data_IF_596342913753
#
_entry.id   IF_596342913753
#
_cell.length_a   1.000
_cell.length_b   1.000
_cell.length_c   1.000
_cell.angle_alpha   90.00
_cell.angle_beta   90.00
_cell.angle_gamma   90.00
#
_symmetry.space_group_name_H-M   'P 1'
#
loop_
_entity.id
_entity.type
_entity.pdbx_description
1 polymer ?
#
# COMPACT_ATOMS: atom_id res chain seq x y z
N UNK A 1 -25.23 -60.16 -7.44
CA UNK A 1 -25.39 -59.96 -6.99
C UNK A 1 -25.57 -58.16 -6.77
N UNK A 2 -25.33 -58.05 -6.21
CA UNK A 2 -25.51 -57.62 -5.84
C UNK A 2 -25.46 -56.48 -5.45
N UNK A 3 -25.56 -56.20 -4.77
CA UNK A 3 -25.39 -55.10 -4.68
C UNK A 3 -25.68 -53.99 -4.03
N UNK A 4 -25.68 -53.96 -4.29
CA UNK A 4 -25.65 -52.79 -3.65
C UNK A 4 -25.78 -51.56 -3.29
N UNK A 5 -26.11 -51.69 -3.15
CA UNK A 5 -25.91 -50.64 -3.13
C UNK A 5 -25.97 -49.83 -2.05
N UNK A 6 -26.30 -49.39 -1.99
CA UNK A 6 -25.96 -48.82 -1.46
C UNK A 6 -25.71 -47.72 -0.93
N UNK A 7 -26.38 -47.47 -0.67
CA UNK A 7 -26.26 -46.77 -0.92
C UNK A 7 -26.00 -45.58 -0.21
N UNK A 8 -26.11 -45.27 -0.51
CA UNK A 8 -26.48 -44.56 -0.07
C UNK A 8 -26.57 -43.69 0.64
N UNK A 9 -26.82 -43.13 0.89
CA UNK A 9 -27.08 -42.62 1.24
C UNK A 9 -26.88 -41.68 2.21
N UNK A 10 -26.42 -41.26 2.07
CA UNK A 10 -26.82 -40.83 2.39
C UNK A 10 -26.55 -39.88 3.34
N UNK A 11 -26.81 -39.41 2.71
CA UNK A 11 -26.52 -38.59 3.33
C UNK A 11 -26.45 -38.04 3.74
N UNK A 12 -27.00 -37.71 3.76
CA UNK A 12 -26.64 -36.72 3.90
C UNK A 12 -27.28 -35.86 4.37
N UNK A 13 -27.35 -35.54 4.53
CA UNK A 13 -27.55 -34.65 4.34
C UNK A 13 -27.45 -34.06 5.58
N UNK A 14 -27.60 -33.62 5.94
CA UNK A 14 -27.73 -33.15 6.46
C UNK A 14 -27.33 -32.22 7.19
N UNK A 15 -27.12 -31.25 7.50
CA UNK A 15 -26.09 -30.83 6.98
C UNK A 15 -27.40 -29.18 7.21
N UNK A 16 -28.13 -29.06 6.90
CA UNK A 16 -28.25 -27.40 6.89
C UNK A 16 -28.73 -27.58 7.95
N UNK A 17 -29.23 -27.94 9.28
CA UNK A 17 -29.59 -27.59 10.29
C UNK A 17 -28.62 -26.52 10.55
N UNK A 18 -27.54 -26.81 10.69
CA UNK A 18 -27.24 -26.45 11.36
C UNK A 18 -27.31 -24.39 11.28
N UNK A 19 -27.59 -24.38 10.48
CA UNK A 19 -27.53 -23.13 9.92
C UNK A 19 -28.12 -22.43 10.82
N UNK A 20 -29.45 -22.37 10.78
CA UNK A 20 -30.16 -22.12 11.45
C UNK A 20 -29.57 -21.56 12.80
N UNK A 21 -29.08 -22.37 13.38
CA UNK A 21 -28.87 -21.47 14.46
C UNK A 21 -28.42 -20.62 14.75
N UNK A 22 -27.65 -20.65 14.00
CA UNK A 22 -26.66 -19.36 14.29
C UNK A 22 -27.30 -18.40 14.62
N UNK A 23 -28.34 -18.24 14.10
CA UNK A 23 -28.62 -16.79 13.64
C UNK A 23 -29.37 -16.28 14.84
N UNK A 24 -29.55 -17.01 16.39
CA UNK A 24 -30.31 -16.46 17.42
C UNK A 24 -29.35 -15.71 18.00
N UNK A 25 -28.61 -15.84 18.25
CA UNK A 25 -27.60 -15.95 19.39
C UNK A 25 -27.06 -14.76 19.39
N UNK A 26 -26.92 -13.71 18.65
CA UNK A 26 -25.77 -12.92 18.59
C UNK A 26 -26.50 -11.56 19.57
N UNK A 27 -27.61 -11.55 19.78
CA UNK A 27 -27.93 -10.40 20.32
C UNK A 27 -27.46 -9.99 21.17
N UNK A 28 -26.77 -10.63 21.99
CA UNK A 28 -26.40 -10.11 23.64
C UNK A 28 -25.00 -9.41 23.13
N UNK A 29 -24.19 -9.59 22.11
CA UNK A 29 -23.38 -8.98 21.86
C UNK A 29 -23.32 -7.46 21.72
N UNK A 30 -21.89 -6.92 22.39
CA UNK A 30 -22.20 -5.53 21.86
C UNK A 30 -21.77 -5.44 20.62
N UNK A 31 -22.29 -4.19 20.05
CA UNK A 31 -21.58 -3.72 18.79
C UNK A 31 -20.22 -3.36 18.52
N UNK A 32 -19.55 -4.29 17.93
CA UNK A 32 -18.51 -4.17 17.17
C UNK A 32 -18.08 -2.62 17.39
N UNK A 33 -17.03 -2.11 18.03
CA UNK A 33 -16.41 -0.59 17.64
C UNK A 33 -16.62 -0.77 16.24
N UNK A 34 -16.56 0.32 15.59
CA UNK A 34 -16.13 0.14 14.08
C UNK A 34 -14.95 0.99 14.09
N UNK A 35 -13.78 0.93 13.91
CA UNK A 35 -12.63 1.19 13.86
C UNK A 35 -12.72 2.12 12.06
N UNK A 36 -12.33 3.58 12.11
CA UNK A 36 -12.38 4.25 11.26
C UNK A 36 -11.45 3.68 9.89
N UNK A 37 -11.80 3.33 8.58
CA UNK A 37 -11.12 2.89 7.66
C UNK A 37 -10.24 3.70 7.62
N UNK A 38 -8.93 3.62 7.17
CA UNK A 38 -7.97 4.50 6.72
C UNK A 38 -8.12 4.60 5.29
N UNK A 39 -7.96 6.02 5.13
CA UNK A 39 -8.56 6.55 3.84
C UNK A 39 -7.00 6.82 2.95
N UNK A 40 -6.95 5.84 1.62
CA UNK A 40 -5.64 5.71 1.39
C UNK A 40 -5.77 6.76 -0.03
N UNK A 41 -4.71 7.56 -0.12
CA UNK A 41 -4.72 8.28 -1.33
C UNK A 41 -4.36 7.25 -2.30
N UNK A 42 -5.21 7.49 -3.37
CA UNK A 42 -4.82 6.92 -4.68
C UNK A 42 -5.58 7.03 -5.68
N UNK A 43 -4.27 7.33 -6.98
CA UNK A 43 -4.19 8.74 -7.88
C UNK A 43 -3.39 7.69 -8.93
N UNK A 44 -3.78 7.17 -9.94
CA UNK A 44 -3.01 6.24 -10.73
C UNK A 44 -2.13 7.62 -11.71
N UNK A 45 -2.60 8.30 -12.49
CA UNK A 45 -2.10 9.69 -13.03
C UNK A 45 -0.89 9.94 -12.03
N UNK A 46 -0.75 9.86 -11.02
CA UNK A 46 0.09 10.34 -9.99
C UNK A 46 1.06 9.07 -10.21
N UNK A 47 1.09 8.01 -10.00
CA UNK A 47 2.20 6.90 -10.20
C UNK A 47 2.27 6.57 -12.24
N UNK A 48 1.60 6.97 -12.76
CA UNK A 48 2.60 7.23 -14.31
C UNK A 48 3.15 8.09 -14.56
N UNK A 49 2.80 9.80 -13.84
CA UNK A 49 3.91 10.54 -14.13
C UNK A 49 5.06 10.25 -13.25
N UNK A 50 5.10 9.57 -12.29
CA UNK A 50 6.31 9.51 -11.24
C UNK A 50 7.05 8.10 -12.27
N UNK A 51 6.26 7.19 -12.79
CA UNK A 51 7.07 6.45 -13.68
C UNK A 51 7.81 7.36 -14.85
N UNK A 52 7.57 8.37 -15.27
CA UNK A 52 8.35 9.23 -16.73
C UNK A 52 9.70 9.80 -16.04
N UNK A 53 9.68 9.86 -14.98
CA UNK A 53 10.76 10.15 -14.11
C UNK A 53 11.94 9.34 -13.97
N UNK A 54 13.32 10.06 -14.06
CA UNK A 54 14.33 9.13 -13.75
C UNK A 54 14.54 8.66 -12.24
N UNK A 55 15.07 7.80 -11.77
CA UNK A 55 15.70 7.46 -10.62
C UNK A 55 16.05 8.57 -10.06
N UNK A 56 15.72 9.38 -8.45
CA UNK A 56 15.90 10.14 -7.62
C UNK A 56 17.24 9.58 -6.81
N UNK A 57 17.83 8.33 -6.27
CA UNK A 57 18.62 8.03 -6.30
C UNK A 57 20.32 7.99 -7.24
N UNK A 58 19.75 6.79 -8.60
CA UNK A 58 21.07 7.23 -9.24
C UNK A 58 20.94 7.37 -10.54
N UNK A 59 19.98 7.77 -11.14
CA UNK A 59 19.52 8.40 -12.26
C UNK A 59 19.10 7.86 -13.24
N UNK A 60 19.13 6.64 -12.92
CA UNK A 60 18.98 5.83 -14.59
C UNK A 60 17.26 6.19 -15.13
N UNK A 61 17.09 6.27 -16.44
CA UNK A 61 16.58 7.08 -17.05
C UNK A 61 14.98 5.72 -16.90
N UNK A 62 15.17 5.40 -16.11
CA UNK A 62 13.58 4.12 -16.45
C UNK A 62 12.90 3.46 -14.93
N UNK A 63 12.48 4.91 -14.07
CA UNK A 63 11.66 4.48 -12.59
C UNK A 63 10.69 3.75 -12.58
N UNK A 64 10.27 3.62 -11.45
CA UNK A 64 9.00 2.67 -11.27
C UNK A 64 8.71 3.53 -10.19
N UNK A 65 7.61 3.75 -9.69
CA UNK A 65 6.30 4.70 -8.61
C UNK A 65 6.61 3.49 -7.73
N UNK A 66 7.52 3.62 -6.59
CA UNK A 66 7.90 2.71 -5.44
C UNK A 66 7.15 3.26 -4.18
N UNK A 67 6.04 2.76 -3.70
CA UNK A 67 5.42 3.36 -2.36
C UNK A 67 6.60 2.98 -0.80
N UNK A 68 6.26 3.48 -0.09
CA UNK A 68 6.75 3.08 0.98
C UNK A 68 6.45 2.06 1.96
N UNK A 69 7.35 1.25 1.90
CA UNK A 69 7.52 0.60 3.31
C UNK A 69 7.12 0.71 4.77
N UNK A 70 7.14 2.16 5.25
CA UNK A 70 7.06 2.87 6.04
C UNK A 70 6.18 3.33 6.46
N UNK A 71 5.70 4.36 5.86
CA UNK A 71 5.00 5.25 5.68
C UNK A 71 3.58 4.77 4.95
N UNK A 72 2.69 6.33 5.27
CA UNK A 72 1.52 6.26 4.32
C UNK A 72 0.93 5.24 4.95
N UNK A 73 -0.01 4.40 5.88
CA UNK A 73 -0.24 3.99 6.21
C UNK A 73 -0.24 2.52 5.51
N UNK A 74 0.95 2.20 5.24
CA UNK A 74 1.76 0.85 4.96
C UNK A 74 1.42 -0.30 6.34
N UNK A 75 0.14 -1.28 5.45
CA UNK A 75 -0.08 -2.71 6.37
C UNK A 75 0.57 -3.91 5.91
N UNK A 76 0.69 -4.78 6.40
CA UNK A 76 0.61 -6.47 5.69
C UNK A 76 -0.36 -6.64 4.81
N UNK A 77 -0.01 -6.56 3.54
CA UNK A 77 -0.44 -6.55 2.45
C UNK A 77 -1.50 -5.81 2.02
N UNK A 78 -0.90 -4.43 2.38
CA UNK A 78 -1.72 -2.97 1.99
C UNK A 78 -0.46 -2.17 1.54
N UNK A 79 -0.91 -1.86 0.48
CA UNK A 79 0.23 -0.94 0.01
C UNK A 79 -0.19 0.57 0.82
N UNK A 80 1.12 1.64 0.77
CA UNK A 80 0.97 3.00 1.42
C UNK A 80 0.14 3.73 0.47
N UNK A 81 -0.33 4.96 1.00
CA UNK A 81 -0.92 6.08 0.12
C UNK A 81 -0.09 6.04 -1.03
N UNK A 82 -0.82 6.39 -2.32
CA UNK A 82 0.03 7.01 -3.34
C UNK A 82 0.92 7.97 -3.48
N UNK A 83 0.59 9.19 -2.56
CA UNK A 83 1.46 10.15 -2.22
C UNK A 83 2.55 10.22 -1.50
N UNK A 84 2.24 8.32 -0.65
CA UNK A 84 4.17 8.05 -0.58
C UNK A 84 4.51 7.56 -1.52
N UNK A 85 5.44 8.42 -2.23
CA UNK A 85 5.96 7.47 -3.44
C UNK A 85 7.37 8.22 -3.58
N UNK A 86 8.07 7.26 -4.37
CA UNK A 86 9.47 7.95 -5.12
C UNK A 86 9.65 7.02 -6.08
N UNK A 87 10.51 7.62 -7.16
CA UNK A 87 10.64 7.58 -8.23
C UNK A 87 11.81 6.90 -8.52
N UNK A 88 12.30 5.41 -8.46
CA UNK A 88 12.75 4.73 -8.24
C UNK A 88 13.44 3.60 -9.32
N UNK A 89 14.35 3.24 -10.06
CA UNK A 89 14.98 2.38 -11.25
C UNK A 89 14.76 0.64 -10.55
N UNK A 90 14.48 -0.01 -10.93
CA UNK A 90 14.44 -1.47 -10.55
C UNK A 90 15.38 -2.00 -9.43
N UNK A 91 16.61 -1.47 -10.28
CA UNK A 91 17.64 -2.13 -9.31
C UNK A 91 17.57 -0.88 -7.71
N UNK A 92 17.30 0.02 -7.69
CA UNK A 92 17.15 1.28 -6.33
C UNK A 92 15.84 0.74 -6.03
N UNK A 93 15.09 0.28 -6.30
CA UNK A 93 13.61 -0.25 -5.71
C UNK A 93 13.87 -1.22 -5.22
N UNK A 94 14.86 -2.27 -5.88
CA UNK A 94 15.15 -4.05 -5.56
C UNK A 94 16.20 -3.60 -4.27
N UNK A 95 16.74 -2.77 -4.10
CA UNK A 95 18.22 -2.61 -3.00
C UNK A 95 17.06 -2.44 -1.61
N UNK A 96 16.27 -1.50 -1.64
CA UNK A 96 15.34 -0.68 -0.79
C UNK A 96 14.78 -1.81 -0.38
N UNK A 97 13.91 -2.43 -1.38
CA UNK A 97 13.04 -3.32 -0.58
C UNK A 97 13.79 -4.52 -0.34
N UNK A 98 15.00 -5.12 -0.86
CA UNK A 98 15.18 -6.28 -0.27
C UNK A 98 16.22 -6.37 0.94
N UNK A 99 16.96 -5.30 1.00
CA UNK A 99 17.73 -4.57 2.47
C UNK A 99 19.58 -5.53 2.29
N UNK A 100 19.37 -6.19 1.09
CA UNK A 100 21.25 -6.79 0.74
C UNK A 100 21.87 -6.13 1.22
N UNK A 101 22.49 -4.99 1.35
CA UNK A 101 23.52 -5.19 1.78
C UNK A 101 23.26 -3.62 3.08
N UNK A 102 22.07 -3.25 3.10
CA UNK A 102 21.42 -2.09 3.67
C UNK A 102 21.02 -2.41 5.10
N UNK A 103 21.52 -1.68 6.21
CA UNK A 103 20.16 -1.99 7.32
C UNK A 103 19.17 -1.10 7.33
N UNK A 104 18.09 -1.54 7.65
CA UNK A 104 16.41 -0.94 7.68
C UNK A 104 16.49 0.03 7.74
N UNK A 105 17.42 0.75 8.52
CA UNK A 105 17.19 2.53 9.27
C UNK A 105 17.95 3.22 7.39
N UNK A 106 18.88 2.40 6.90
CA UNK A 106 19.69 3.39 5.82
C UNK A 106 18.84 2.58 4.47
N UNK A 107 17.85 2.03 4.30
CA UNK A 107 17.02 1.35 3.51
C UNK A 107 15.81 2.61 3.34
N UNK A 108 15.41 2.87 4.63
CA UNK A 108 14.37 4.09 5.12
C UNK A 108 15.03 5.70 4.84
N UNK A 109 16.15 5.84 4.98
CA UNK A 109 17.06 6.96 4.85
C UNK A 109 16.57 7.20 3.44
N UNK A 110 17.21 5.67 2.53
CA UNK A 110 17.44 6.41 1.15
C UNK A 110 16.24 6.59 0.38
N UNK A 111 14.74 5.77 1.00
CA UNK A 111 13.77 6.11 0.18
C UNK A 111 13.50 7.26 0.22
N UNK A 112 13.11 7.56 1.44
CA UNK A 112 13.14 8.82 1.93
C UNK A 112 14.15 10.14 1.20
N UNK A 113 14.95 9.78 1.13
CA UNK A 113 15.58 10.83 0.16
C UNK A 113 15.20 11.28 -1.30
N UNK A 114 14.73 9.60 -1.67
CA UNK A 114 14.29 9.76 -3.11
C UNK A 114 12.88 10.26 -2.78
N UNK A 115 11.98 9.84 -1.98
CA UNK A 115 11.00 10.38 -2.31
C UNK A 115 11.10 12.08 -2.41
N UNK A 116 11.78 12.68 -0.84
CA UNK A 116 11.63 14.20 -0.93
C UNK A 116 12.00 14.87 -2.56
N UNK A 117 13.17 13.98 -3.27
CA UNK A 117 13.27 14.23 -4.65
C UNK A 117 12.51 14.53 -5.68
N UNK A 118 11.67 13.71 -5.43
CA UNK A 118 10.71 13.22 -6.38
C UNK A 118 9.57 14.11 -5.85
N UNK A 119 9.24 14.84 -4.67
CA UNK A 119 8.25 15.45 -4.58
C UNK A 119 8.51 16.89 -5.12
N UNK A 120 9.89 17.45 -4.69
CA UNK A 120 10.38 18.50 -5.17
C UNK A 120 10.41 18.42 -6.54
N UNK A 121 10.80 18.11 -7.06
CA UNK A 121 10.49 17.93 -8.49
C UNK A 121 9.59 18.05 -9.18
N UNK A 122 8.70 17.21 -8.83
CA UNK A 122 6.99 17.45 -9.72
C UNK A 122 6.52 18.85 -8.75
N UNK A 123 6.85 19.27 -7.79
CA UNK A 123 6.34 20.43 -7.47
C UNK A 123 7.03 21.98 -7.97
N UNK A 124 8.04 21.52 -8.14
CA UNK A 124 9.11 22.58 -9.07
C UNK A 124 8.51 22.77 -10.41
N UNK A 125 8.38 21.75 -10.72
CA UNK A 125 7.85 21.80 -12.50
C UNK A 125 6.16 21.80 -12.67
N UNK A 126 5.62 22.23 -11.34
CA UNK A 126 4.19 22.32 -11.23
C UNK A 126 3.40 21.20 -11.88
N UNK A 127 3.82 19.95 -11.45
CA UNK A 127 3.26 18.87 -12.28
C UNK A 127 1.98 17.73 -10.86
N UNK A 128 2.76 18.61 -9.53
CA UNK A 128 1.77 18.09 -8.26
C UNK A 128 0.61 18.19 -8.44
N UNK A 129 0.02 16.81 -8.45
CA UNK A 129 -1.94 16.80 -8.55
C UNK A 129 -2.54 17.84 -7.27
N UNK A 130 -2.97 18.96 -7.87
CA UNK A 130 -3.97 19.80 -6.50
C UNK A 130 -4.66 19.13 -5.72
N UNK A 131 -5.16 18.07 -5.22
CA UNK A 131 -5.88 17.30 -5.03
C UNK A 131 -5.18 15.98 -4.49
N UNK A 132 -3.74 16.16 -4.25
CA UNK A 132 -3.28 15.10 -3.33
C UNK A 132 -2.65 15.65 -2.42
N UNK A 133 -2.40 15.61 -1.10
CA UNK A 133 -1.82 16.19 -0.28
C UNK A 133 0.14 15.56 -0.15
N UNK A 134 0.71 17.34 0.37
CA UNK A 134 2.16 16.78 0.24
C UNK A 134 2.41 16.13 1.34
N UNK A 135 3.35 14.79 1.97
CA UNK A 135 3.61 13.89 2.87
C UNK A 135 4.34 14.99 3.91
N UNK A 136 3.70 14.94 5.20
CA UNK A 136 4.58 14.85 6.52
C UNK A 136 6.21 14.65 5.88
N UNK A 137 6.93 13.77 5.79
CA UNK A 137 8.38 14.08 5.33
C UNK A 137 8.44 15.50 4.44
N UNK A 138 7.55 15.34 3.16
CA UNK A 138 8.19 16.36 2.06
C UNK A 138 8.19 17.72 2.68
N UNK A 139 7.07 17.77 3.40
CA UNK A 139 6.83 19.46 4.51
C UNK A 139 7.91 19.64 5.34
N UNK A 140 8.53 18.30 6.52
CA UNK A 140 9.37 18.85 7.18
C UNK A 140 10.77 19.35 6.51
N UNK A 141 10.89 18.47 5.04
CA UNK A 141 12.05 19.08 4.66
C UNK A 141 11.75 20.56 4.28
N UNK A 142 10.99 20.82 3.63
CA UNK A 142 10.80 22.27 2.73
C UNK A 142 10.22 23.10 4.10
N UNK A 143 10.27 22.90 5.91
CA UNK A 143 10.02 23.75 6.64
C UNK A 143 10.70 25.18 6.40
N UNK A 144 9.98 25.83 5.72
CA UNK A 144 10.67 27.55 5.76
C UNK A 144 10.76 27.90 4.81
N UNK A 145 10.68 26.80 3.85
CA UNK A 145 10.76 27.47 2.09
C UNK A 145 9.27 27.33 1.77
N UNK A 146 9.17 27.92 0.38
CA UNK A 146 7.69 28.24 -0.31
C UNK A 146 7.56 26.44 -0.32
N UNK A 147 6.49 25.77 -0.05
CA UNK A 147 6.22 24.54 -0.38
C UNK A 147 5.10 25.11 -2.12
N UNK A 148 5.03 24.22 -2.80
CA UNK A 148 4.35 24.22 -4.08
C UNK A 148 3.33 24.70 -4.10
#
# INVERSE_FOLDING_TARGET
>A
MPKQEQLSLESTTTIPEEDDMNAKTDTDSPPLKAFPKTQYVRNKNLLQLVSTLNCQLCGFHLAQAAHSNWHGGKGRGIKASDNYIAALCQMCHYRIDQGMLLSKEERRKEWEQAHIKTLHHLCHTDQWPSNVPLTDIYLAFTKGWDSC
#
